data_IF_963181797732
#
_entry.id   IF_963181797732
#
_cell.length_a   1.000
_cell.length_b   1.000
_cell.length_c   1.000
_cell.angle_alpha   90.00
_cell.angle_beta   90.00
_cell.angle_gamma   90.00
#
_symmetry.space_group_name_H-M   'P 1'
#
loop_
_entity.id
_entity.type
_entity.pdbx_description
1 polymer ?
#
# COMPACT_ATOMS: atom_id res chain seq x y z
N UNK A 1 70.91 -17.46 -54.56
CA UNK A 1 70.59 -18.36 -53.74
C UNK A 1 69.35 -19.14 -54.13
N UNK A 2 68.57 -19.68 -55.47
CA UNK A 2 69.28 -21.33 -55.33
C UNK A 2 67.68 -21.88 -54.98
N UNK A 3 66.84 -22.59 -54.92
CA UNK A 3 66.73 -22.88 -56.00
C UNK A 3 64.91 -23.82 -55.87
N UNK A 4 63.57 -23.71 -56.47
CA UNK A 4 62.91 -24.74 -56.34
C UNK A 4 63.05 -26.44 -57.11
N UNK A 5 62.12 -27.03 -56.29
CA UNK A 5 62.07 -28.37 -57.02
C UNK A 5 60.54 -29.48 -57.20
N UNK A 6 60.35 -29.05 -58.67
CA UNK A 6 59.07 -30.04 -58.88
C UNK A 6 58.99 -31.21 -59.06
N UNK A 7 58.30 -32.43 -58.99
CA UNK A 7 57.70 -33.19 -59.90
C UNK A 7 56.88 -34.81 -59.30
N UNK A 8 55.81 -35.16 -59.89
CA UNK A 8 55.05 -36.71 -60.10
C UNK A 8 54.01 -36.79 -59.80
N UNK A 9 53.18 -36.84 -60.70
CA UNK A 9 52.13 -37.76 -61.57
C UNK A 9 52.67 -38.66 -61.84
N UNK A 10 51.48 -39.33 -62.91
CA UNK A 10 50.29 -39.03 -63.31
C UNK A 10 49.02 -40.86 -63.23
N UNK A 11 47.87 -40.78 -63.30
CA UNK A 11 46.96 -41.26 -63.94
C UNK A 11 46.09 -42.50 -63.09
N UNK A 12 44.77 -42.42 -63.24
CA UNK A 12 44.20 -43.20 -64.04
C UNK A 12 42.74 -42.87 -63.28
N UNK A 13 41.65 -42.47 -64.21
CA UNK A 13 40.72 -42.59 -65.26
C UNK A 13 39.33 -43.38 -65.20
N UNK A 14 38.50 -42.96 -64.90
CA UNK A 14 36.66 -43.17 -65.99
C UNK A 14 35.79 -42.50 -65.97
N UNK A 15 35.10 -41.92 -67.16
CA UNK A 15 34.20 -41.25 -67.18
C UNK A 15 32.97 -42.17 -67.41
N UNK A 16 31.68 -42.05 -67.62
CA UNK A 16 30.96 -40.95 -68.72
C UNK A 16 29.32 -40.60 -68.31
N UNK A 17 29.97 -39.69 -69.60
CA UNK A 17 28.73 -38.68 -69.64
C UNK A 17 27.64 -39.64 -70.30
N UNK A 18 25.92 -38.73 -71.04
CA UNK A 18 25.98 -37.44 -71.20
C UNK A 18 24.62 -36.86 -71.45
N UNK A 19 23.96 -35.99 -72.18
CA UNK A 19 22.87 -35.27 -72.88
C UNK A 19 21.81 -35.17 -71.88
N UNK A 20 20.84 -34.21 -72.03
CA UNK A 20 20.24 -33.31 -72.63
C UNK A 20 19.33 -32.39 -72.43
N UNK A 21 18.73 -31.33 -72.29
CA UNK A 21 17.64 -30.87 -72.50
C UNK A 21 16.42 -30.43 -71.45
N UNK A 22 15.94 -29.28 -71.63
CA UNK A 22 14.75 -28.38 -70.28
C UNK A 22 13.47 -28.74 -71.17
N UNK A 23 12.59 -27.79 -70.75
CA UNK A 23 12.38 -27.23 -69.33
C UNK A 23 11.11 -27.15 -68.27
N UNK A 24 11.18 -26.56 -67.20
CA UNK A 24 9.85 -25.77 -66.69
C UNK A 24 8.75 -26.95 -65.92
N UNK A 25 8.81 -26.93 -64.72
CA UNK A 25 7.72 -27.48 -63.91
C UNK A 25 7.56 -25.90 -62.37
N UNK A 26 7.27 -24.97 -62.62
CA UNK A 26 6.99 -23.98 -60.97
C UNK A 26 6.07 -24.78 -60.11
N UNK A 27 6.18 -25.13 -59.34
CA UNK A 27 5.47 -25.08 -58.02
C UNK A 27 5.83 -25.20 -56.82
N UNK A 28 5.18 -24.19 -56.44
CA UNK A 28 5.65 -23.31 -55.40
C UNK A 28 5.32 -24.18 -54.14
N UNK A 29 6.80 -24.82 -53.60
CA UNK A 29 7.37 -24.55 -51.53
C UNK A 29 6.57 -23.30 -50.97
N UNK A 30 5.79 -23.22 -50.79
CA UNK A 30 5.38 -21.99 -50.08
C UNK A 30 5.64 -22.86 -47.99
N UNK A 31 6.98 -22.45 -48.31
CA UNK A 31 7.35 -23.25 -46.72
C UNK A 31 6.37 -22.11 -45.55
N UNK A 32 5.83 -22.80 -44.87
CA UNK A 32 4.96 -22.58 -43.75
C UNK A 32 6.02 -22.02 -43.01
N UNK A 33 6.33 -20.62 -42.67
CA UNK A 33 6.89 -19.97 -41.33
C UNK A 33 6.58 -20.41 -40.11
N UNK A 34 7.38 -21.19 -39.49
CA UNK A 34 7.04 -21.31 -38.02
C UNK A 34 6.90 -20.29 -37.28
N UNK A 35 5.50 -19.88 -36.85
CA UNK A 35 5.66 -18.89 -35.38
C UNK A 35 6.37 -19.18 -34.88
N UNK A 36 7.76 -18.81 -34.48
CA UNK A 36 8.21 -19.09 -33.47
C UNK A 36 7.52 -18.51 -32.27
N UNK A 37 7.81 -18.36 -31.15
CA UNK A 37 7.08 -18.32 -29.60
C UNK A 37 7.46 -16.68 -29.67
N UNK A 38 6.31 -15.67 -29.37
CA UNK A 38 6.57 -14.20 -30.19
C UNK A 38 7.49 -14.46 -28.09
N UNK A 39 8.60 -13.71 -29.28
CA UNK A 39 9.64 -13.19 -27.83
C UNK A 39 8.87 -12.40 -26.72
N UNK A 40 8.92 -12.75 -25.65
CA UNK A 40 8.37 -12.05 -24.19
C UNK A 40 9.10 -10.67 -24.32
N UNK A 41 8.46 -9.37 -24.76
CA UNK A 41 9.25 -8.31 -24.58
C UNK A 41 9.56 -8.41 -22.73
N UNK A 42 10.92 -8.26 -22.41
CA UNK A 42 11.34 -8.25 -21.13
C UNK A 42 10.63 -6.86 -20.65
N UNK A 43 9.77 -6.91 -19.84
CA UNK A 43 9.01 -5.28 -19.30
C UNK A 43 10.23 -4.80 -18.41
N UNK A 44 11.49 -4.61 -18.98
CA UNK A 44 12.53 -3.01 -18.39
C UNK A 44 11.14 -1.88 -17.69
N UNK A 45 10.50 -2.29 -16.96
CA UNK A 45 9.68 -1.01 -17.06
C UNK A 45 10.74 -0.62 -15.07
N UNK A 46 11.53 0.17 -14.85
CA UNK A 46 11.78 0.33 -14.22
C UNK A 46 11.10 0.69 -12.79
N UNK A 47 11.31 0.56 -11.85
CA UNK A 47 11.00 0.59 -9.82
C UNK A 47 10.38 2.40 -10.68
N UNK A 48 9.05 2.84 -10.34
CA UNK A 48 8.38 4.00 -10.04
C UNK A 48 9.17 4.58 -8.97
N UNK A 49 9.59 5.31 -9.06
CA UNK A 49 10.38 5.62 -7.42
C UNK A 49 9.07 7.10 -6.73
N UNK A 50 8.36 7.62 -7.58
CA UNK A 50 6.91 8.16 -6.38
C UNK A 50 6.11 6.92 -5.83
N UNK A 51 6.05 5.74 -6.47
CA UNK A 51 5.20 5.17 -5.26
C UNK A 51 6.36 4.97 -4.00
N UNK A 52 7.56 4.93 -4.39
CA UNK A 52 8.75 4.27 -3.18
C UNK A 52 8.61 5.63 -2.21
N UNK A 53 8.76 7.12 -2.82
CA UNK A 53 8.71 8.23 -2.16
C UNK A 53 7.56 8.33 -1.29
N UNK A 54 6.26 8.39 -1.93
CA UNK A 54 4.61 8.33 -1.67
C UNK A 54 5.04 7.24 -0.13
N UNK A 55 5.33 6.21 -0.14
CA UNK A 55 5.43 5.14 0.53
C UNK A 55 6.38 5.16 2.23
N UNK A 56 7.28 6.45 1.63
CA UNK A 56 8.19 7.05 2.72
C UNK A 56 7.60 8.04 3.29
N UNK A 57 6.77 9.14 2.80
CA UNK A 57 6.56 9.83 3.05
C UNK A 57 5.20 9.51 4.68
N UNK A 58 4.57 8.88 4.03
CA UNK A 58 3.37 7.98 5.03
C UNK A 58 4.52 7.30 5.86
N UNK A 59 5.54 6.77 6.11
CA UNK A 59 6.12 6.58 6.99
C UNK A 59 6.89 7.42 8.32
N UNK A 60 6.87 8.81 7.58
CA UNK A 60 7.36 9.35 8.59
C UNK A 60 6.30 10.02 9.20
N UNK A 61 5.10 10.43 8.22
CA UNK A 61 3.86 10.58 9.30
C UNK A 61 3.43 9.76 10.08
N UNK A 62 3.54 8.66 10.04
CA UNK A 62 2.98 7.13 10.52
C UNK A 62 4.09 7.43 11.76
N UNK A 63 5.22 7.91 11.90
CA UNK A 63 5.96 7.87 13.32
C UNK A 63 5.27 9.12 14.43
N UNK A 64 4.93 10.26 13.49
CA UNK A 64 4.13 11.13 13.95
C UNK A 64 3.20 11.01 14.97
N UNK A 65 2.16 10.05 14.58
CA UNK A 65 0.98 8.82 14.80
C UNK A 65 1.27 7.80 15.82
N UNK A 66 2.30 7.54 15.89
CA UNK A 66 2.67 6.95 17.32
C UNK A 66 3.59 6.99 18.31
N UNK A 67 4.19 8.24 17.85
CA UNK A 67 5.25 8.90 18.74
C UNK A 67 3.90 9.79 19.71
N UNK A 68 2.51 10.59 18.82
CA UNK A 68 1.81 11.15 19.67
C UNK A 68 1.10 10.18 20.61
N UNK A 69 0.63 9.05 20.30
CA UNK A 69 0.14 7.70 21.16
C UNK A 69 1.06 7.18 21.83
N UNK A 70 2.36 7.37 21.89
CA UNK A 70 3.17 7.39 23.30
C UNK A 70 3.73 8.29 24.32
N UNK A 71 3.92 9.47 23.53
CA UNK A 71 4.55 10.22 24.17
C UNK A 71 3.39 11.28 24.64
N UNK A 72 2.51 11.93 24.00
CA UNK A 72 1.24 13.09 24.47
C UNK A 72 0.02 12.28 25.06
N UNK A 73 -0.14 12.66 26.27
CA UNK A 73 -1.32 12.53 27.11
C UNK A 73 -2.49 12.67 26.32
N UNK A 74 -2.15 14.28 26.26
CA UNK A 74 -3.09 15.27 25.57
C UNK A 74 -3.59 14.87 24.03
N UNK A 75 -3.31 13.54 23.67
CA UNK A 75 -3.31 13.14 21.64
C UNK A 75 -5.20 13.09 21.99
N UNK A 76 -5.96 13.59 21.12
CA UNK A 76 -7.32 13.82 20.69
C UNK A 76 -7.22 12.27 20.02
N UNK A 77 -8.25 11.78 20.68
CA UNK A 77 -8.92 10.11 20.16
C UNK A 77 -10.11 10.22 19.52
N UNK A 78 -10.94 11.27 18.67
CA UNK A 78 -11.80 11.63 18.76
C UNK A 78 -12.63 11.00 17.69
N UNK A 79 -12.06 10.25 16.54
CA UNK A 79 -12.14 10.39 14.92
C UNK A 79 -13.17 8.82 14.99
N UNK A 80 -14.18 8.96 16.12
CA UNK A 80 -15.28 7.67 15.41
C UNK A 80 -16.19 8.20 16.63
N UNK A 81 -17.66 7.47 15.86
CA UNK A 81 -18.87 7.61 16.58
C UNK A 81 -19.01 6.41 16.91
N UNK A 82 -18.13 5.50 16.64
CA UNK A 82 -18.07 4.08 16.82
C UNK A 82 -17.46 4.00 18.01
N UNK A 83 -15.83 3.87 18.32
CA UNK A 83 -15.47 3.85 19.11
C UNK A 83 -15.99 4.44 20.78
N UNK A 84 -15.48 3.32 21.77
CA UNK A 84 -15.84 4.42 23.24
C UNK A 84 -14.48 4.35 23.91
N UNK A 85 -14.36 4.74 24.84
CA UNK A 85 -13.36 4.63 26.24
C UNK A 85 -13.11 3.67 26.63
N UNK A 86 -12.01 2.55 26.86
CA UNK A 86 -12.27 1.12 27.14
C UNK A 86 -12.56 1.46 28.79
N UNK A 87 -11.96 2.39 29.36
CA UNK A 87 -12.07 2.45 30.85
C UNK A 87 -13.64 3.08 31.63
N UNK A 88 -14.19 4.17 31.04
CA UNK A 88 -15.53 4.88 31.19
C UNK A 88 -16.24 4.12 30.30
N UNK A 89 -16.01 3.76 29.00
CA UNK A 89 -17.42 3.05 28.08
C UNK A 89 -17.94 4.13 27.67
N UNK A 90 -17.73 5.61 27.58
CA UNK A 90 -18.13 6.87 26.96
C UNK A 90 -17.92 6.74 25.56
N UNK A 91 -18.48 7.41 24.74
CA UNK A 91 -18.04 7.81 23.57
C UNK A 91 -16.60 8.26 23.31
N UNK A 92 -15.73 8.11 22.62
CA UNK A 92 -14.77 8.71 22.50
C UNK A 92 -14.89 10.49 21.78
N UNK A 93 -15.87 10.27 20.84
CA UNK A 93 -16.69 11.94 20.55
C UNK A 93 -17.77 12.48 21.05
N UNK A 94 -17.77 13.72 21.74
CA UNK A 94 -19.26 13.78 22.13
C UNK A 94 -19.90 15.64 21.36
N UNK A 95 -20.93 15.95 20.54
CA UNK A 95 -21.44 16.84 19.98
C UNK A 95 -20.79 18.07 20.73
N UNK A 96 -20.42 19.23 20.23
CA UNK A 96 -19.58 20.17 21.15
C UNK A 96 -18.16 19.93 21.96
N UNK A 97 -17.61 18.79 21.91
CA UNK A 97 -16.47 18.81 22.62
C UNK A 97 -15.66 19.44 21.93
N UNK A 98 -14.64 20.46 22.57
CA UNK A 98 -13.54 21.13 22.19
C UNK A 98 -12.40 20.34 21.40
N UNK A 99 -12.23 20.68 20.22
CA UNK A 99 -11.36 20.28 19.45
C UNK A 99 -9.77 20.92 19.43
N UNK A 100 -8.99 20.85 20.66
CA UNK A 100 -7.54 22.14 20.71
C UNK A 100 -6.94 21.74 18.94
N UNK A 101 -6.62 23.27 18.27
CA UNK A 101 -6.15 23.23 17.52
C UNK A 101 -4.73 22.37 17.06
N UNK A 102 -3.67 22.26 17.87
CA UNK A 102 -2.38 21.87 17.40
C UNK A 102 -2.71 19.93 17.92
N UNK A 103 -3.45 19.85 18.64
CA UNK A 103 -3.13 18.49 19.11
C UNK A 103 -4.18 17.44 17.37
N UNK A 104 -5.36 18.21 17.24
CA UNK A 104 -6.14 18.05 16.20
C UNK A 104 -5.07 17.65 14.69
N UNK A 105 -4.43 19.07 14.82
CA UNK A 105 -3.63 19.03 13.33
C UNK A 105 -2.61 18.57 13.47
N UNK A 106 -2.24 17.83 14.53
CA UNK A 106 -0.75 16.85 14.77
C UNK A 106 -1.78 15.07 13.99
N UNK A 107 -2.90 15.52 14.54
CA UNK A 107 -3.43 13.72 14.60
C UNK A 107 -3.88 13.71 12.98
N UNK A 108 -4.24 15.12 12.54
CA UNK A 108 -5.12 15.16 11.03
C UNK A 108 -4.00 14.67 9.76
N UNK A 109 -2.55 15.23 9.76
CA UNK A 109 -1.91 15.17 9.29
C UNK A 109 -1.25 13.71 8.85
N UNK A 110 -1.55 13.01 10.00
CA UNK A 110 -1.63 11.47 9.83
C UNK A 110 -2.04 10.30 9.16
N UNK A 111 -3.83 11.23 9.72
CA UNK A 111 -4.92 10.50 8.62
C UNK A 111 -4.42 9.71 7.60
N UNK A 112 -3.57 10.62 6.74
CA UNK A 112 -3.23 10.20 4.88
C UNK A 112 -2.53 9.19 5.21
N UNK A 113 -2.00 8.22 6.60
CA UNK A 113 -0.95 7.02 6.40
C UNK A 113 -1.79 5.88 6.21
N UNK A 114 -2.97 5.34 6.68
CA UNK A 114 -3.54 4.62 6.76
C UNK A 114 -4.14 4.09 5.39
N UNK A 115 -4.97 5.00 4.74
CA UNK A 115 -5.55 4.63 3.27
C UNK A 115 -4.34 4.76 1.98
N UNK A 116 -3.38 5.54 2.31
CA UNK A 116 -2.28 5.43 1.34
C UNK A 116 -1.25 4.02 1.65
N UNK A 117 -1.41 3.51 2.72
CA UNK A 117 -0.79 2.00 3.01
C UNK A 117 -1.17 1.11 2.29
N UNK A 118 -2.95 1.07 2.25
CA UNK A 118 -3.69 0.17 1.78
C UNK A 118 -3.94 -0.04 0.29
N UNK A 119 -3.79 1.62 -0.02
CA UNK A 119 -4.06 1.11 -1.50
C UNK A 119 -2.45 1.19 -2.37
N UNK A 120 -1.40 1.91 -1.75
CA UNK A 120 0.00 1.43 -1.95
C UNK A 120 0.48 -0.23 -2.18
N UNK A 121 0.14 -0.64 -0.57
CA UNK A 121 0.36 -2.27 -0.65
C UNK A 121 -0.96 -3.06 -1.83
N UNK A 122 -2.00 -2.90 -2.17
CA UNK A 122 -2.73 -3.48 -2.99
C UNK A 122 -2.18 -2.80 -4.81
N UNK A 123 -1.14 -1.73 -4.99
CA UNK A 123 -0.67 -1.30 -6.19
C UNK A 123 0.59 -1.94 -5.61
N UNK A 124 1.01 -2.32 -4.93
CA UNK A 124 2.72 -3.08 -4.95
C UNK A 124 2.31 -5.07 -5.09
N UNK A 125 1.51 -5.46 -4.52
CA UNK A 125 0.69 -6.39 -4.69
C UNK A 125 0.42 -6.95 -6.18
N UNK A 126 -0.61 -6.36 -7.07
CA UNK A 126 -0.62 -6.35 -8.60
C UNK A 126 0.60 -5.88 -9.20
N UNK A 127 1.75 -5.26 -9.03
CA UNK A 127 3.07 -5.30 -9.51
C UNK A 127 3.66 -6.10 -10.10
N UNK A 128 3.81 -6.50 -7.84
CA UNK A 128 4.85 -8.21 -7.79
C UNK A 128 4.06 -9.35 -8.57
N UNK A 129 2.72 -9.67 -8.29
CA UNK A 129 2.35 -11.01 -8.65
C UNK A 129 2.21 -10.83 -10.30
N UNK A 130 1.96 -9.68 -10.92
CA UNK A 130 1.84 -10.29 -12.44
C UNK A 130 3.54 -10.13 -13.21
N UNK A 131 3.98 -9.93 -12.74
CA UNK A 131 5.92 -9.64 -12.82
C UNK A 131 6.11 -10.99 -12.43
N UNK A 132 5.55 -12.07 -11.32
CA UNK A 132 6.02 -13.36 -11.23
C UNK A 132 5.11 -14.12 -12.43
N UNK A 133 3.99 -13.86 -12.22
CA UNK A 133 3.20 -14.69 -13.48
C UNK A 133 3.49 -14.70 -14.92
N UNK A 134 4.28 -13.43 -15.35
CA UNK A 134 4.78 -13.36 -16.46
C UNK A 134 6.40 -13.84 -16.84
N UNK A 135 6.60 -14.46 -15.68
CA UNK A 135 7.76 -15.38 -15.03
C UNK A 135 7.76 -16.96 -15.29
N UNK A 136 6.24 -17.19 -15.25
CA UNK A 136 5.59 -18.97 -15.15
C UNK A 136 5.87 -19.23 -13.89
N UNK A 137 5.01 -18.42 -12.74
CA UNK A 137 4.90 -18.61 -11.82
C UNK A 137 3.30 -19.20 -11.35
N UNK A 138 3.30 -20.42 -11.07
CA UNK A 138 1.81 -21.12 -10.91
C UNK A 138 0.74 -20.36 -9.84
N UNK A 139 -0.29 -20.07 -10.32
CA UNK A 139 -1.54 -20.09 -9.54
C UNK A 139 -1.13 -20.31 -7.78
N UNK A 140 -0.48 -21.07 -7.77
CA UNK A 140 -0.73 -21.92 -6.20
C UNK A 140 0.74 -21.26 -5.63
N UNK A 141 1.57 -21.32 -5.92
CA UNK A 141 2.94 -20.29 -5.56
C UNK A 141 2.87 -18.72 -5.36
N UNK A 142 1.65 -18.47 -6.22
CA UNK A 142 1.18 -16.90 -6.18
C UNK A 142 0.56 -16.93 -4.85
N UNK A 143 -0.62 -17.54 -4.21
CA UNK A 143 -1.53 -18.13 -3.50
C UNK A 143 -0.71 -18.08 -2.59
N UNK A 144 -0.13 -19.16 -2.37
CA UNK A 144 1.30 -19.27 -1.08
C UNK A 144 1.74 -18.61 -0.70
N UNK A 145 2.32 -17.22 -1.55
CA UNK A 145 3.44 -16.24 -1.23
C UNK A 145 2.61 -15.28 -0.18
N UNK A 146 1.20 -14.49 -0.95
CA UNK A 146 0.10 -13.57 -0.34
C UNK A 146 -0.25 -14.60 1.19
N UNK A 147 -0.43 -15.91 0.92
CA UNK A 147 -0.46 -16.42 2.61
C UNK A 147 0.53 -16.16 3.60
N UNK A 148 1.83 -16.57 3.49
CA UNK A 148 3.03 -16.59 3.98
C UNK A 148 2.80 -14.93 4.54
N UNK A 149 2.74 -14.28 3.42
CA UNK A 149 3.44 -12.10 3.82
C UNK A 149 1.99 -12.31 4.87
N UNK A 150 0.88 -12.72 4.37
CA UNK A 150 -0.39 -12.88 5.83
C UNK A 150 -0.03 -13.07 7.25
N UNK A 151 0.44 -14.37 7.37
CA UNK A 151 0.83 -14.89 8.02
C UNK A 151 2.31 -13.78 9.40
N UNK A 152 3.15 -13.73 8.55
CA UNK A 152 4.04 -12.75 8.81
C UNK A 152 3.43 -11.13 9.04
N UNK A 153 2.41 -10.49 8.12
CA UNK A 153 1.58 -9.43 9.25
C UNK A 153 1.03 -9.54 10.29
N UNK A 154 0.21 -10.69 10.90
CA UNK A 154 -0.04 -11.40 11.73
C UNK A 154 0.52 -11.73 13.14
N UNK A 155 1.82 -12.34 12.91
CA UNK A 155 2.87 -12.40 13.91
C UNK A 155 3.43 -10.84 14.20
N UNK A 156 3.71 -9.81 13.35
CA UNK A 156 3.95 -8.67 13.72
C UNK A 156 3.40 -7.97 14.64
N UNK A 157 2.17 -8.49 14.02
CA UNK A 157 0.64 -7.54 14.92
C UNK A 157 0.55 -8.11 16.15
N UNK A 158 1.15 -9.57 16.26
CA UNK A 158 0.84 -9.97 17.56
C UNK A 158 2.36 -9.50 18.62
N UNK A 159 3.51 -9.90 18.11
CA UNK A 159 4.48 -9.42 18.73
C UNK A 159 4.31 -7.77 18.81
N UNK A 160 3.60 -6.96 18.33
CA UNK A 160 3.41 -5.50 18.60
C UNK A 160 2.81 -5.48 19.61
N UNK A 161 1.71 -6.39 19.77
CA UNK A 161 0.56 -6.19 20.98
C UNK A 161 1.04 -6.85 22.27
N UNK A 162 2.28 -8.04 22.07
CA UNK A 162 2.76 -8.12 23.28
C UNK A 162 3.88 -7.06 24.35
N UNK A 163 3.73 -5.73 23.69
CA UNK A 163 4.99 -4.53 23.98
C UNK A 163 3.99 -4.08 24.96
N UNK A 164 4.67 -3.49 26.38
CA UNK A 164 4.51 -2.80 27.30
C UNK A 164 3.41 -1.87 26.81
N UNK A 165 2.08 -1.33 27.62
CA UNK A 165 1.01 -0.72 27.44
C UNK A 165 0.40 -1.46 26.64
N UNK A 166 0.07 -2.43 26.44
CA UNK A 166 -1.37 -3.44 25.48
C UNK A 166 -1.99 -4.23 26.39
N UNK A 167 -3.38 -4.32 26.49
CA UNK A 167 -4.24 -5.10 27.49
C UNK A 167 -4.79 -6.31 26.25
N UNK A 168 -4.08 -6.67 25.40
CA UNK A 168 -4.48 -8.03 24.66
C UNK A 168 -4.11 -7.44 23.62
N UNK A 169 -4.76 -8.88 22.38
CA UNK A 169 -4.63 -8.49 21.05
C UNK A 169 -4.50 -6.93 20.23
N UNK A 170 -4.32 -6.50 19.69
CA UNK A 170 -4.53 -5.13 18.98
C UNK A 170 -4.85 -5.61 18.05
N UNK A 171 -5.66 -4.98 16.95
CA UNK A 171 -5.90 -5.68 15.43
C UNK A 171 -5.53 -4.27 14.90
N UNK A 172 -4.86 -4.17 14.25
CA UNK A 172 -5.04 -2.41 13.95
C UNK A 172 -4.66 -2.43 11.97
N UNK A 173 -3.16 -2.10 11.78
CA UNK A 173 -3.16 -1.65 10.45
C UNK A 173 -2.39 -2.90 9.79
N UNK A 174 -1.53 -3.70 10.35
CA UNK A 174 -0.82 -4.80 9.84
C UNK A 174 -2.10 -6.19 9.73
N UNK A 175 -3.26 -6.28 10.41
CA UNK A 175 -3.90 -7.05 10.36
C UNK A 175 -5.00 -6.77 9.32
N UNK A 176 -5.13 -5.60 9.15
CA UNK A 176 -5.94 -4.96 7.54
C UNK A 176 -5.14 -5.50 6.34
N UNK A 177 -3.87 -4.98 6.57
CA UNK A 177 -3.32 -5.55 5.35
C UNK A 177 -3.27 -6.96 5.22
N UNK A 178 -2.94 -7.90 6.23
CA UNK A 178 -2.51 -9.17 6.13
C UNK A 178 -4.21 -10.01 5.55
N UNK A 179 -5.06 -9.62 6.24
CA UNK A 179 -6.49 -10.11 6.06
C UNK A 179 -6.89 -9.60 4.99
N UNK A 180 -6.83 -8.28 4.41
CA UNK A 180 -7.09 -8.06 2.79
C UNK A 180 -5.99 -8.78 1.88
N UNK A 181 -4.90 -9.42 2.40
CA UNK A 181 -4.15 -10.40 1.23
C UNK A 181 -4.81 -11.59 1.46
N UNK A 182 -5.12 -11.91 2.52
CA UNK A 182 -6.11 -13.83 1.97
C UNK A 182 -6.93 -13.20 1.19
N UNK A 183 -8.21 -12.33 1.39
CA UNK A 183 -9.11 -12.32 0.78
C UNK A 183 -8.78 -11.38 -0.95
N UNK A 184 -7.60 -11.32 -1.35
CA UNK A 184 -6.89 -10.73 -2.86
C UNK A 184 -6.86 -12.16 -3.02
N UNK A 185 -6.58 -13.03 -2.81
CA UNK A 185 -6.49 -14.69 -3.08
C UNK A 185 -7.48 -14.85 -4.01
N UNK A 186 -8.62 -14.75 -3.47
CA UNK A 186 -9.32 -15.31 -4.59
C UNK A 186 -10.25 -14.07 -5.81
N UNK A 187 -9.92 -12.78 -4.86
CA UNK A 187 -10.22 -11.81 -5.58
C UNK A 187 -9.55 -11.25 -7.13
N UNK A 188 -8.44 -11.54 -6.85
CA UNK A 188 -7.33 -11.05 -7.84
C UNK A 188 -7.41 -12.01 -9.09
N UNK A 189 -7.87 -12.87 -8.88
CA UNK A 189 -8.99 -13.32 -10.14
C UNK A 189 -9.59 -13.07 -11.30
N UNK A 190 -10.29 -12.10 -10.41
CA UNK A 190 -11.60 -11.54 -11.27
C UNK A 190 -11.20 -10.12 -12.17
N UNK A 191 -11.96 -9.97 -13.24
CA UNK A 191 -11.64 -8.54 -14.08
C UNK A 191 -11.21 -7.19 -13.18
N UNK A 192 -10.45 -6.27 -14.00
CA UNK A 192 -9.53 -5.09 -12.94
C UNK A 192 -10.93 -4.31 -12.65
N UNK A 193 -12.13 -3.98 -13.59
CA UNK A 193 -13.50 -3.12 -14.33
C UNK A 193 -14.23 -4.11 -12.85
N UNK A 194 -14.33 -5.16 -12.44
CA UNK A 194 -15.62 -5.49 -11.29
C UNK A 194 -14.66 -5.03 -10.23
N UNK A 195 -13.83 -5.49 -10.01
CA UNK A 195 -12.60 -5.01 -8.80
C UNK A 195 -12.68 -3.33 -8.50
N UNK A 196 -12.73 -2.94 -9.78
CA UNK A 196 -12.79 -1.40 -9.46
C UNK A 196 -14.28 -0.88 -8.92
N UNK A 197 -15.52 -1.58 -9.68
CA UNK A 197 -16.71 -1.30 -9.19
C UNK A 197 -16.65 -1.50 -7.82
N UNK A 198 -16.51 -2.64 -7.37
CA UNK A 198 -16.50 -3.26 -5.94
C UNK A 198 -16.13 -2.41 -4.72
N UNK A 199 -14.03 -1.82 -5.10
CA UNK A 199 -13.90 -1.16 -4.12
C UNK A 199 -14.85 0.04 -3.82
N UNK A 200 -15.12 1.20 -5.09
CA UNK A 200 -16.03 2.20 -5.18
C UNK A 200 -17.39 1.95 -4.59
N UNK A 201 -17.73 1.05 -5.09
CA UNK A 201 -19.28 0.56 -4.21
C UNK A 201 -19.17 0.52 -2.81
N UNK A 202 -18.12 -0.40 -2.48
CA UNK A 202 -17.56 -0.78 -0.98
C UNK A 202 -17.85 0.68 -0.70
N UNK A 203 -17.13 1.85 -0.59
CA UNK A 203 -16.68 3.00 0.00
C UNK A 203 -17.87 4.02 -0.26
N UNK A 204 -18.80 3.50 -1.35
CA UNK A 204 -19.47 4.57 -1.12
C UNK A 204 -20.98 4.14 -0.01
N UNK A 205 -20.96 2.90 -0.17
CA UNK A 205 -22.01 2.14 0.42
C UNK A 205 -22.07 1.73 1.40
N UNK A 206 -21.21 1.15 2.22
CA UNK A 206 -20.34 1.12 3.47
C UNK A 206 -21.16 1.60 4.87
N UNK A 207 -21.25 3.19 4.81
CA UNK A 207 -22.07 3.41 5.50
C UNK A 207 -23.86 3.09 5.62
N UNK A 208 -24.02 2.99 4.98
CA UNK A 208 -25.67 2.41 4.09
C UNK A 208 -25.38 0.78 5.32
N UNK A 209 -24.70 0.14 4.85
CA UNK A 209 -24.72 -1.42 5.26
C UNK A 209 -24.48 -1.33 6.74
N UNK A 210 -23.44 -0.27 6.96
CA UNK A 210 -23.37 -0.64 8.64
C UNK A 210 -24.59 0.23 9.48
N UNK A 211 -25.27 1.14 8.87
CA UNK A 211 -26.32 2.11 9.73
C UNK A 211 -27.29 0.49 9.76
N UNK A 212 -27.53 -0.23 8.52
CA UNK A 212 -28.75 -0.82 8.45
C UNK A 212 -28.37 -2.16 9.16
N UNK A 213 -27.53 -2.47 9.97
CA UNK A 213 -27.28 -3.59 10.31
C UNK A 213 -26.13 -3.71 11.36
N UNK A 214 -25.65 -2.43 11.69
CA UNK A 214 -24.66 -2.40 13.22
C UNK A 214 -24.43 -1.12 13.39
N UNK A 215 -26.43 -0.19 13.84
CA UNK A 215 -26.12 1.20 14.25
C UNK A 215 -25.61 1.16 15.15
N UNK A 216 -24.99 2.56 14.98
CA UNK A 216 -24.06 3.11 16.57
C UNK A 216 -24.84 2.95 17.73
N UNK A 217 -25.02 3.33 18.92
CA UNK A 217 -25.13 2.63 20.28
C UNK A 217 -25.94 1.55 20.63
N UNK A 218 -26.16 0.57 19.17
CA UNK A 218 -27.20 -0.82 19.73
C UNK A 218 -26.09 -1.84 19.95
N UNK A 219 -25.56 -1.68 21.16
CA UNK A 219 -24.95 -3.47 21.69
C UNK A 219 -25.32 -4.34 22.73
N UNK A 220 -26.91 -3.86 22.40
CA UNK A 220 -27.54 -5.30 23.38
C UNK A 220 -27.67 -6.61 22.95
N UNK A 221 -27.46 -6.66 21.41
CA UNK A 221 -27.56 -7.83 20.92
C UNK A 221 -26.53 -9.13 20.41
N UNK A 222 -26.66 -10.21 20.50
CA UNK A 222 -25.76 -11.06 20.24
C UNK A 222 -24.97 -10.89 19.26
N UNK A 223 -25.54 -10.03 18.27
CA UNK A 223 -24.89 -9.83 16.72
C UNK A 223 -23.90 -8.64 17.13
N UNK A 224 -24.17 -8.08 17.99
CA UNK A 224 -23.40 -6.78 18.63
C UNK A 224 -22.22 -7.45 19.17
N UNK A 225 -22.22 -8.50 19.78
CA UNK A 225 -21.07 -8.98 20.69
C UNK A 225 -20.17 -9.83 19.80
N UNK A 226 -20.67 -10.00 18.25
CA UNK A 226 -19.85 -11.01 17.26
C UNK A 226 -18.65 -10.45 17.55
N UNK A 227 -17.35 -11.39 17.41
CA UNK A 227 -15.65 -10.92 16.81
C UNK A 227 -16.02 -10.61 15.14
N UNK A 228 -16.88 -11.67 14.91
CA UNK A 228 -17.03 -11.40 13.23
C UNK A 228 -17.52 -9.64 12.88
N UNK A 229 -18.22 -9.76 13.65
CA UNK A 229 -18.76 -8.16 13.33
C UNK A 229 -17.19 -7.14 13.40
N UNK A 230 -16.62 -7.39 14.04
CA UNK A 230 -15.58 -6.83 14.83
C UNK A 230 -14.24 -6.89 13.92
N UNK A 231 -13.97 -7.63 13.18
CA UNK A 231 -12.96 -8.17 12.35
C UNK A 231 -12.99 -7.79 11.25
N UNK A 232 -14.85 -7.22 10.27
CA UNK A 232 -14.96 -6.84 9.31
C UNK A 232 -15.78 -6.11 8.94
N UNK A 233 -16.06 -5.28 9.76
CA UNK A 233 -17.27 -4.21 9.92
C UNK A 233 -16.83 -3.08 10.39
N UNK A 234 -17.17 -3.35 11.74
CA UNK A 234 -16.88 -1.63 12.82
C UNK A 234 -15.87 -1.98 14.12
N UNK A 235 -15.11 -1.15 14.55
CA UNK A 235 -14.08 -1.33 15.43
C UNK A 235 -15.15 -1.44 16.44
N UNK A 236 -14.36 -2.11 17.67
CA UNK A 236 -14.63 -2.31 18.90
C UNK A 236 -13.82 -3.54 19.78
N UNK A 237 -14.64 -3.64 20.97
CA UNK A 237 -13.66 -4.48 21.57
C UNK A 237 -14.85 -6.19 22.06
N UNK A 238 -13.88 -6.89 22.21
CA UNK A 238 -14.53 -8.30 22.51
C UNK A 238 -13.17 -8.70 23.59
N UNK A 239 -13.54 -9.12 24.69
CA UNK A 239 -12.79 -9.76 25.57
C UNK A 239 -10.75 -8.74 25.79
N UNK A 240 -10.28 -9.52 25.74
CA UNK A 240 -8.65 -9.39 25.26
C UNK A 240 -8.43 -8.94 23.89
N UNK A 241 -9.54 -8.88 23.00
CA UNK A 241 -9.24 -8.52 21.34
C UNK A 241 -10.23 -7.39 21.28
N UNK A 242 -8.75 -6.38 20.50
CA UNK A 242 -9.54 -4.95 19.89
C UNK A 242 -9.33 -4.79 19.08
N UNK A 243 -10.42 -4.34 18.09
CA UNK A 243 -10.15 -4.26 16.76
C UNK A 243 -10.29 -2.84 15.76
N UNK A 244 -9.08 -2.08 16.01
CA UNK A 244 -9.27 -1.02 15.14
C UNK A 244 -10.11 -0.19 13.78
N UNK A 245 -8.98 -1.84 12.93
CA UNK A 245 -9.13 -1.59 11.70
C UNK A 245 -9.96 -2.63 10.85
N UNK A 246 -11.40 -2.58 10.93
CA UNK A 246 -11.56 -3.32 10.50
C UNK A 246 -11.68 -4.15 8.71
N UNK A 247 -11.46 -5.23 8.59
CA UNK A 247 -11.20 -5.39 7.43
C UNK A 247 -11.82 -4.80 6.24
N UNK A 248 -12.81 -4.74 5.93
CA UNK A 248 -13.74 -4.59 4.59
C UNK A 248 -13.66 -3.46 4.17
N UNK A 249 -13.39 -2.13 4.85
CA UNK A 249 -12.98 -1.05 4.45
C UNK A 249 -11.66 -1.03 3.98
N UNK A 250 -10.76 -1.47 4.68
CA UNK A 250 -9.34 -1.47 4.16
C UNK A 250 -9.53 -1.79 2.99
N UNK A 251 -9.75 -3.42 2.73
CA UNK A 251 -9.80 -4.35 1.78
C UNK A 251 -10.83 -3.33 0.37
N UNK A 252 -11.49 -2.57 0.50
CA UNK A 252 -11.74 -1.27 -0.47
C UNK A 252 -10.53 -0.41 -1.07
N UNK A 253 -9.75 0.15 0.00
CA UNK A 253 -8.88 0.57 -0.77
C UNK A 253 -7.39 -0.13 -1.24
N UNK A 254 -7.32 -1.51 -0.68
CA UNK A 254 -6.72 -2.12 -1.99
C UNK A 254 -7.09 -2.32 -2.89
N UNK A 255 -8.09 -3.06 -2.56
CA UNK A 255 -8.74 -3.09 -4.62
C UNK A 255 -8.31 -1.91 -5.17
N UNK A 256 -8.87 -1.35 -4.84
CA UNK A 256 -8.34 0.56 -5.41
C UNK A 256 -7.12 0.48 -5.74
N UNK A 257 -6.25 0.42 -4.81
CA UNK A 257 -4.81 0.33 -5.28
C UNK A 257 -4.13 -0.89 -6.33
N UNK A 258 -5.02 -1.94 -5.87
CA UNK A 258 -4.74 -2.99 -7.01
C UNK A 258 -5.26 -2.99 -8.47
N UNK A 259 -6.04 -2.47 -8.74
CA UNK A 259 -6.93 -1.74 -9.71
C UNK A 259 -6.03 -0.86 -10.60
N UNK A 260 -5.78 0.21 -9.56
CA UNK A 260 -4.60 1.19 -10.06
C UNK A 260 -3.23 0.25 -10.78
N UNK A 261 -2.45 -0.84 -9.89
CA UNK A 261 -1.43 -1.36 -10.07
C UNK A 261 -1.20 -2.48 -11.42
N UNK A 262 -2.74 -2.57 -12.05
CA UNK A 262 -2.61 -2.50 -13.19
C UNK A 262 -3.19 -2.00 -14.31
N UNK A 263 -3.42 -0.60 -13.88
CA UNK A 263 -3.59 0.34 -14.74
C UNK A 263 -1.86 0.59 -15.12
N UNK A 264 -1.44 0.71 -14.08
CA UNK A 264 0.52 1.27 -14.17
C UNK A 264 1.08 0.34 -15.17
N UNK A 265 0.70 -1.28 -14.96
CA UNK A 265 1.28 -2.10 -15.84
C UNK A 265 0.77 -2.59 -17.63
N UNK A 266 -0.27 -2.03 -17.67
CA UNK A 266 -1.36 -1.93 -18.94
C UNK A 266 -0.64 -0.31 -19.77
N UNK A 267 0.04 0.51 -19.38
CA UNK A 267 0.97 1.46 -19.79
C UNK A 267 2.25 1.48 -20.71
N UNK A 268 2.30 1.96 -21.95
CA UNK A 268 3.64 1.92 -21.97
C UNK A 268 4.55 2.53 -20.87
N UNK A 269 5.95 2.05 -20.84
CA UNK A 269 6.83 2.70 -20.11
C UNK A 269 7.55 3.88 -20.77
N UNK A 270 6.65 4.68 -21.41
CA UNK A 270 7.28 6.10 -22.67
C UNK A 270 6.22 6.97 -21.80
N UNK A 271 6.53 8.61 -22.11
CA UNK A 271 6.03 9.68 -21.95
C UNK A 271 4.55 9.41 -22.12
N UNK A 272 4.07 9.10 -22.88
CA UNK A 272 2.67 8.91 -22.96
C UNK A 272 1.65 7.91 -21.89
N UNK A 273 2.39 7.00 -21.27
CA UNK A 273 2.14 6.45 -20.67
C UNK A 273 2.38 6.98 -19.08
N UNK A 274 3.11 7.64 -18.98
CA UNK A 274 3.63 8.67 -17.42
C UNK A 274 2.39 9.72 -17.42
N UNK A 275 2.33 10.52 -19.07
CA UNK A 275 1.17 11.36 -19.16
C UNK A 275 -0.67 10.65 -18.90
N UNK A 276 -0.56 9.71 -19.02
CA UNK A 276 -2.05 8.71 -18.77
C UNK A 276 -2.09 8.79 -17.45
N UNK A 277 -1.27 8.18 -16.69
CA UNK A 277 -1.13 8.40 -15.10
C UNK A 277 -0.84 9.09 -14.62
N UNK A 278 -0.19 10.57 -14.81
CA UNK A 278 -0.70 11.49 -14.10
C UNK A 278 -2.24 12.41 -14.53
N UNK A 279 -2.98 12.11 -16.19
CA UNK A 279 -4.15 12.39 -15.91
C UNK A 279 -5.27 11.81 -14.98
N UNK A 280 -5.13 10.90 -14.66
CA UNK A 280 -5.82 9.88 -14.24
C UNK A 280 -5.90 10.22 -12.43
N UNK A 281 -4.59 10.31 -11.75
CA UNK A 281 -3.91 10.51 -10.91
C UNK A 281 -5.00 12.19 -10.51
N UNK A 282 -4.41 12.94 -11.32
CA UNK A 282 -5.16 14.37 -11.23
C UNK A 282 -6.64 14.65 -11.17
N UNK A 283 -7.15 13.58 -12.06
CA UNK A 283 -8.77 13.89 -11.99
C UNK A 283 -9.45 13.09 -10.77
N UNK A 284 -8.96 11.82 -10.49
CA UNK A 284 -9.39 11.38 -9.38
C UNK A 284 -8.69 11.95 -8.25
N UNK A 285 -7.79 12.52 -8.05
CA UNK A 285 -7.83 13.57 -6.89
C UNK A 285 -8.01 14.65 -6.71
N UNK A 286 -8.39 15.63 -8.03
CA UNK A 286 -9.62 16.66 -8.18
C UNK A 286 -11.15 16.30 -7.98
N UNK A 287 -11.61 14.65 -8.06
CA UNK A 287 -13.00 14.75 -8.17
C UNK A 287 -13.24 14.14 -6.65
N UNK A 288 -11.99 13.40 -6.16
CA UNK A 288 -12.25 12.86 -4.96
C UNK A 288 -12.05 14.23 -3.84
N UNK A 289 -11.70 15.16 -4.20
CA UNK A 289 -11.93 16.21 -2.92
C UNK A 289 -12.98 17.37 -3.34
N UNK A 290 -13.18 17.03 -4.23
CA UNK A 290 -14.54 17.78 -4.50
C UNK A 290 -16.11 17.15 -4.50
N UNK A 291 -16.01 16.04 -4.34
CA UNK A 291 -16.92 15.05 -4.31
C UNK A 291 -16.78 14.65 -2.56
N UNK A 292 -15.71 15.05 -1.23
CA UNK A 292 -15.56 15.77 -0.37
C UNK A 292 -15.99 16.59 -0.11
N UNK A 293 -15.55 17.70 -0.77
CA UNK A 293 -16.55 18.96 -0.29
C UNK A 293 -17.86 19.08 -0.02
N UNK A 294 -18.30 18.20 -1.13
CA UNK A 294 -19.97 17.90 -1.36
C UNK A 294 -20.21 17.21 -0.35
N UNK A 295 -20.13 16.03 0.20
CA UNK A 295 -20.61 15.37 1.04
C UNK A 295 -20.23 16.06 2.48
N UNK A 296 -19.14 16.96 2.64
CA UNK A 296 -18.91 17.45 4.05
C UNK A 296 -20.12 18.70 3.83
N UNK A 297 -19.92 19.32 2.93
CA UNK A 297 -21.33 20.34 3.12
C UNK A 297 -22.54 20.24 3.61
N UNK A 298 -23.11 19.06 2.92
CA UNK A 298 -24.48 18.55 2.98
C UNK A 298 -24.61 17.94 4.59
N UNK A 299 -23.19 17.38 5.51
CA UNK A 299 -22.76 17.03 6.35
C UNK A 299 -24.02 15.99 7.21
N UNK A 300 -24.55 14.80 6.41
CA UNK A 300 -25.47 13.88 6.45
C UNK A 300 -24.67 12.59 5.45
N UNK A 301 -25.28 11.95 5.04
CA UNK A 301 -24.71 10.49 4.99
C UNK A 301 -22.90 10.15 3.85
N UNK A 302 -22.25 9.80 4.28
CA UNK A 302 -20.77 9.65 4.28
C UNK A 302 -20.17 10.65 5.11
N UNK A 303 -20.63 10.83 6.51
CA UNK A 303 -19.93 10.71 7.39
C UNK A 303 -19.30 10.29 8.61
N UNK A 304 -20.55 8.52 8.34
CA UNK A 304 -20.10 7.76 9.71
C UNK A 304 -20.58 7.80 10.78
N UNK A 305 -21.81 9.03 11.13
CA UNK A 305 -22.34 9.33 12.05
C UNK A 305 -21.26 10.51 12.77
N UNK A 306 -19.90 10.81 12.33
CA UNK A 306 -19.53 12.10 12.70
C UNK A 306 -19.39 13.26 11.89
N UNK A 307 -20.72 13.73 12.45
CA UNK A 307 -21.47 15.30 11.71
C UNK A 307 -20.32 16.15 12.46
N UNK A 308 -20.25 17.37 11.55
CA UNK A 308 -19.38 18.56 11.87
C UNK A 308 -20.69 19.45 13.27
N UNK A 309 -20.07 19.96 13.94
CA UNK A 309 -20.89 20.79 14.59
C UNK A 309 -20.64 22.47 14.43
N UNK A 310 -19.70 22.75 14.15
CA UNK A 310 -19.90 24.21 13.45
C UNK A 310 -19.41 24.45 11.97
N UNK A 311 -19.19 25.53 11.47
CA UNK A 311 -18.65 25.85 10.18
C UNK A 311 -17.08 25.90 10.35
N UNK A 312 -16.19 26.19 11.26
CA UNK A 312 -14.70 25.44 11.66
C UNK A 312 -14.11 24.71 10.79
N UNK A 313 -12.93 25.25 10.15
CA UNK A 313 -11.84 24.35 9.32
C UNK A 313 -11.72 22.96 10.54
N UNK A 314 -11.34 23.03 11.41
CA UNK A 314 -11.29 21.90 12.08
C UNK A 314 -12.52 20.90 12.28
N UNK A 315 -13.98 21.75 12.14
CA UNK A 315 -14.66 20.32 12.15
C UNK A 315 -15.32 20.14 10.39
N UNK A 316 -14.67 21.37 9.50
CA UNK A 316 -14.74 20.09 8.26
C UNK A 316 -13.60 19.27 7.67
N UNK A 317 -12.70 19.22 8.79
CA UNK A 317 -11.38 18.09 8.92
C UNK A 317 -11.44 17.00 9.79
N UNK A 318 -12.32 17.17 10.61
CA UNK A 318 -13.02 16.30 11.80
C UNK A 318 -14.00 15.33 11.27
N UNK A 319 -13.34 13.92 9.96
CA UNK A 319 -13.91 13.30 9.82
C UNK A 319 -13.96 11.94 10.67
N UNK A 320 -14.91 10.88 10.33
CA UNK A 320 -14.97 9.01 11.04
C UNK A 320 -13.69 8.83 10.38
N UNK A 321 -12.44 8.26 11.37
CA UNK A 321 -11.37 7.38 10.56
C UNK A 321 -11.61 6.04 11.07
N UNK A 322 -12.00 5.50 12.10
CA UNK A 322 -12.63 4.51 12.45
C UNK A 322 -14.33 4.22 12.34
N UNK A 323 -14.91 3.63 11.57
CA UNK A 323 -14.25 2.99 10.78
C UNK A 323 -14.42 4.07 9.52
N UNK A 324 -13.69 3.88 8.42
CA UNK A 324 -13.03 5.59 7.74
C UNK A 324 -14.69 5.76 6.44
N UNK A 325 -15.04 6.71 6.77
CA UNK A 325 -16.21 7.13 6.61
C UNK A 325 -16.09 7.80 4.97
N UNK A 326 -17.37 7.53 3.55
CA UNK A 326 -17.10 8.23 2.55
C UNK A 326 -16.51 9.32 2.46
N UNK A 327 -16.35 10.58 3.21
CA UNK A 327 -15.86 11.91 2.88
C UNK A 327 -14.07 11.71 3.67
N UNK A 328 -13.60 10.74 4.39
CA UNK A 328 -12.45 10.91 5.15
C UNK A 328 -11.59 9.77 3.68
N UNK A 329 -12.34 8.81 3.47
CA UNK A 329 -11.84 7.69 2.19
C UNK A 329 -11.68 8.72 0.76
N UNK A 330 -12.58 9.58 0.33
CA UNK A 330 -12.33 10.46 -0.64
C UNK A 330 -11.54 11.36 -0.32
N UNK A 331 -11.22 12.61 0.92
CA UNK A 331 -10.24 13.48 1.22
C UNK A 331 -8.74 12.45 0.99
N UNK A 332 -8.45 12.03 1.95
CA UNK A 332 -6.64 11.17 2.04
C UNK A 332 -6.63 10.46 0.82
N UNK A 333 -7.37 9.90 -0.04
CA UNK A 333 -7.11 9.02 -1.02
C UNK A 333 -7.08 10.04 -2.74
N UNK A 334 -7.45 11.12 -2.23
CA UNK A 334 -7.45 12.50 -2.70
C UNK A 334 -6.53 13.21 -3.17
N UNK A 335 -5.80 13.75 -1.49
CA UNK A 335 -4.40 14.13 -0.93
C UNK A 335 -3.36 12.93 -2.04
N UNK A 336 -3.47 12.15 -1.33
CA UNK A 336 -2.26 10.66 -1.83
C UNK A 336 -2.29 10.99 -3.56
N UNK A 337 -2.91 11.06 -4.41
CA UNK A 337 -3.13 10.79 -5.34
C UNK A 337 -2.46 12.24 -6.31
N UNK A 338 -2.82 13.52 -5.89
CA UNK A 338 -2.20 14.42 -5.80
C UNK A 338 -0.75 14.68 -5.37
N UNK A 339 -0.27 14.20 -4.60
CA UNK A 339 0.86 14.28 -3.57
C UNK A 339 1.69 13.33 -4.55
N UNK A 340 1.07 11.87 -5.38
CA UNK A 340 1.56 10.52 -5.93
C UNK A 340 2.13 11.85 -7.68
N UNK A 341 0.96 12.73 -7.71
CA UNK A 341 1.21 13.61 -9.13
C UNK A 341 2.66 14.43 -9.11
N UNK A 342 2.75 15.08 -8.17
CA UNK A 342 4.04 15.86 -7.78
C UNK A 342 5.22 15.09 -7.20
N UNK A 343 5.36 13.73 -7.28
CA UNK A 343 6.50 12.93 -7.16
C UNK A 343 6.71 12.36 -8.67
N UNK A 344 5.63 12.08 -9.38
CA UNK A 344 5.76 11.87 -10.46
C UNK A 344 6.29 13.02 -11.73
N UNK A 345 5.78 14.02 -11.35
CA UNK A 345 6.97 15.30 -12.08
C UNK A 345 7.84 15.56 -11.63
N UNK A 346 8.04 15.46 -10.40
CA UNK A 346 9.36 15.14 -9.94
C UNK A 346 10.04 14.00 -10.06
N UNK A 347 9.97 13.39 -10.52
CA UNK A 347 10.84 12.10 -10.62
C UNK A 347 11.14 11.64 -12.19
N UNK A 348 9.80 12.57 -13.33
CA UNK A 348 10.19 12.80 -14.68
C UNK A 348 11.46 14.02 -14.79
N UNK A 349 11.50 15.20 -13.73
CA UNK A 349 12.57 16.18 -14.47
C UNK A 349 14.19 16.31 -13.59
N UNK A 350 14.14 14.65 -12.89
CA UNK A 350 15.51 14.34 -12.91
C UNK A 350 16.37 13.66 -14.03
N UNK A 351 17.53 14.24 -13.95
CA UNK A 351 18.85 13.74 -14.98
C UNK A 351 19.24 12.85 -14.81
N UNK A 352 18.84 11.62 -13.96
CA UNK A 352 19.05 11.00 -13.71
C UNK A 352 18.07 9.81 -12.58
N UNK A 353 18.91 8.93 -11.77
CA UNK A 353 17.91 8.09 -10.85
C UNK A 353 17.85 9.09 -9.81
N UNK A 354 17.13 8.11 -8.65
CA UNK A 354 16.89 9.11 -7.84
C UNK A 354 18.27 8.20 -6.81
N UNK A 355 18.94 9.45 -6.21
CA UNK A 355 19.46 9.21 -4.55
C UNK A 355 19.41 8.39 -4.14
N UNK A 356 20.51 7.47 -4.06
CA UNK A 356 20.29 6.00 -3.15
C UNK A 356 20.09 6.53 -1.35
N UNK A 357 20.51 7.46 -0.65
CA UNK A 357 20.54 7.93 0.36
C UNK A 357 19.57 9.25 0.54
N UNK A 358 18.41 9.33 -0.57
CA UNK A 358 16.88 9.94 -0.43
C UNK A 358 16.29 9.41 1.19
N UNK A 359 15.98 9.82 1.95
CA UNK A 359 15.46 9.22 2.83
C UNK A 359 13.62 8.51 2.95
N UNK A 360 12.88 9.70 1.77
CA UNK A 360 11.59 8.79 1.62
C UNK A 360 11.96 7.79 0.84
N UNK A 361 12.88 7.48 -0.20
CA UNK A 361 13.54 6.22 -1.10
C UNK A 361 13.83 4.69 -0.17
N UNK A 362 14.89 5.64 1.08
CA UNK A 362 15.16 4.29 1.94
C UNK A 362 13.53 3.93 2.87
N UNK A 363 13.23 4.34 3.72
CA UNK A 363 12.06 4.51 4.16
C UNK A 363 10.92 3.52 3.55
N UNK A 364 10.63 4.17 2.09
CA UNK A 364 9.62 3.62 1.28
C UNK A 364 10.26 2.18 0.95
N UNK A 365 11.22 1.88 0.82
CA UNK A 365 11.77 0.54 0.35
C UNK A 365 11.34 -0.46 1.34
N UNK A 366 11.69 -0.09 2.83
CA UNK A 366 11.66 -0.76 4.05
C UNK A 366 10.67 -0.76 5.15
N UNK A 367 9.55 -0.42 4.40
CA UNK A 367 8.01 -0.05 4.95
C UNK A 367 8.00 -0.89 6.26
N UNK A 368 7.98 -2.30 6.19
CA UNK A 368 7.42 -3.05 7.03
C UNK A 368 8.70 -3.51 8.06
N UNK A 369 9.35 -3.41 7.72
CA UNK A 369 10.84 -3.28 8.53
C UNK A 369 10.78 -1.72 9.78
N UNK A 370 10.66 -1.09 9.16
CA UNK A 370 10.68 0.06 9.60
C UNK A 370 9.51 0.12 10.61
N UNK A 371 8.44 -0.25 10.24
CA UNK A 371 7.22 -0.06 11.00
C UNK A 371 7.27 -1.21 12.01
N UNK A 372 7.99 -2.12 12.04
CA UNK A 372 8.51 -2.85 13.51
C UNK A 372 9.56 -2.16 14.41
N UNK A 373 10.44 -1.40 13.84
CA UNK A 373 11.60 -1.46 14.53
C UNK A 373 11.12 -0.07 15.22
N UNK A 374 10.82 1.01 14.37
CA UNK A 374 9.85 1.96 15.66
C UNK A 374 9.23 2.26 16.76
N UNK A 375 8.20 0.96 16.82
CA UNK A 375 7.57 1.08 18.42
C UNK A 375 8.63 0.50 19.34
N UNK A 376 9.48 -0.30 18.66
CA UNK A 376 11.05 -0.49 19.57
C UNK A 376 11.19 0.76 19.79
N UNK A 377 12.02 1.46 19.03
CA UNK A 377 13.02 2.69 19.26
C UNK A 377 11.75 3.90 19.80
N UNK A 378 10.66 4.15 19.86
CA UNK A 378 10.12 5.06 20.49
C UNK A 378 9.40 4.43 21.79
N UNK A 379 9.27 3.18 22.30
CA UNK A 379 8.88 2.48 23.33
C UNK A 379 9.92 2.57 24.37
N UNK A 380 11.56 1.96 23.67
CA UNK A 380 12.96 2.22 24.58
C UNK A 380 12.76 3.84 24.76
N UNK A 381 12.92 4.46 24.24
CA UNK A 381 12.70 6.22 24.18
C UNK A 381 11.21 6.60 25.31
N UNK A 382 10.37 5.95 25.60
CA UNK A 382 9.61 6.06 26.57
C UNK A 382 10.21 5.72 27.66
N UNK A 383 10.50 4.45 27.37
CA UNK A 383 11.01 3.54 29.21
C UNK A 383 12.27 4.53 29.72
N UNK A 384 13.54 4.90 28.79
CA UNK A 384 14.99 5.24 29.05
C UNK A 384 14.25 6.60 29.76
N UNK A 385 14.02 7.73 28.83
CA UNK A 385 13.55 9.67 29.20
C UNK A 385 12.45 9.58 29.56
N UNK A 386 11.18 9.13 29.92
CA UNK A 386 10.35 9.32 30.92
C UNK A 386 10.42 8.93 32.23
N UNK A 387 10.66 10.00 32.96
CA UNK A 387 10.66 9.74 34.13
C UNK A 387 9.06 9.64 34.69
N UNK A 388 8.91 9.57 35.88
CA UNK A 388 7.47 9.61 35.99
C UNK A 388 6.77 11.02 36.40
N UNK A 389 7.49 12.24 36.31
CA UNK A 389 7.66 13.41 36.65
C UNK A 389 7.51 14.01 35.03
N UNK A 390 7.69 14.00 34.04
CA UNK A 390 6.97 14.31 32.88
C UNK A 390 6.28 13.79 31.54
N UNK A 391 5.10 14.58 31.81
CA UNK A 391 4.12 14.21 31.36
C UNK A 391 3.74 14.21 29.89
N UNK A 392 4.82 14.93 29.32
CA UNK A 392 5.29 14.39 27.77
C UNK A 392 4.02 15.35 26.95
N UNK A 393 3.78 15.48 26.04
CA UNK A 393 2.93 16.32 25.14
C UNK A 393 3.22 16.17 23.54
N UNK A 394 3.08 17.13 23.12
CA UNK A 394 3.49 17.91 21.37
C UNK A 394 4.47 18.24 21.24
N UNK A 395 5.47 18.70 21.95
CA UNK A 395 6.84 19.00 21.94
C UNK A 395 7.45 17.83 22.41
N UNK A 396 7.13 17.02 23.03
CA UNK A 396 7.82 15.65 23.31
C UNK A 396 7.44 14.79 22.31
N UNK A 397 6.30 14.60 22.03
CA UNK A 397 6.19 13.72 20.17
C UNK A 397 6.95 14.01 18.75
N UNK A 398 7.14 15.95 18.89
CA UNK A 398 7.51 16.08 17.55
C UNK A 398 9.03 15.96 17.89
N UNK A 399 9.98 16.10 19.10
CA UNK A 399 11.32 15.44 19.80
C UNK A 399 11.39 14.21 19.26
N UNK A 400 10.56 13.61 19.86
CA UNK A 400 10.53 11.83 19.80
C UNK A 400 10.43 10.86 18.30
N UNK A 401 9.90 12.04 17.58
CA UNK A 401 9.22 11.89 16.14
C UNK A 401 10.79 11.80 15.54
N UNK A 402 11.33 13.04 15.57
CA UNK A 402 13.11 13.75 14.96
C UNK A 402 14.19 12.59 15.40
N UNK A 403 14.06 12.36 16.79
CA UNK A 403 15.04 11.16 17.25
C UNK A 403 14.97 10.26 16.56
N UNK A 404 13.38 9.68 16.37
CA UNK A 404 13.08 7.78 16.29
C UNK A 404 13.67 8.09 14.69
N UNK A 405 13.22 8.52 13.68
CA UNK A 405 14.03 9.07 11.83
C UNK A 405 14.98 9.06 12.02
N UNK A 406 15.86 9.62 12.90
CA UNK A 406 17.74 9.72 12.53
C UNK A 406 17.89 8.53 13.19
N UNK A 407 17.05 8.10 14.40
CA UNK A 407 18.14 6.61 14.85
C UNK A 407 17.50 5.40 13.18
N UNK A 408 16.29 5.64 12.88
CA UNK A 408 15.42 4.56 12.37
C UNK A 408 16.26 4.83 10.46
N UNK A 409 16.83 5.75 10.22
CA UNK A 409 17.36 6.24 9.27
C UNK A 409 19.03 5.27 8.68
N UNK A 410 19.83 5.34 9.58
CA UNK A 410 21.29 4.23 9.46
C UNK A 410 20.66 2.82 9.40
N UNK A 411 19.77 2.43 9.99
CA UNK A 411 19.21 1.18 10.48
C UNK A 411 18.72 0.71 9.15
N UNK A 412 17.70 1.22 8.61
CA UNK A 412 16.90 1.39 7.58
C UNK A 412 17.83 0.83 6.57
N UNK A 413 19.18 1.48 5.91
CA UNK A 413 20.02 2.05 4.94
C UNK A 413 21.03 0.42 4.90
N UNK A 414 21.21 -0.21 6.55
CA UNK A 414 21.87 -1.85 6.63
C UNK A 414 20.79 -2.68 6.56
N UNK A 415 19.31 -2.64 6.66
CA UNK A 415 18.64 -3.28 5.82
C UNK A 415 18.41 -3.73 4.58
N UNK A 416 18.31 -2.01 4.49
CA UNK A 416 17.83 -2.01 2.71
C UNK A 416 19.56 -3.04 1.80
N UNK A 417 20.53 -3.01 2.62
CA UNK A 417 21.78 -3.31 1.92
C UNK A 417 21.77 -4.87 1.96
N UNK A 418 21.42 -5.58 3.12
CA UNK A 418 20.92 -6.96 3.31
C UNK A 418 20.32 -7.63 2.31
N UNK A 419 18.85 -6.77 2.45
CA UNK A 419 18.09 -7.47 1.29
C UNK A 419 18.57 -7.35 -0.44
N UNK A 420 19.25 -6.19 -0.97
CA UNK A 420 19.83 -6.40 -1.88
C UNK A 420 20.92 -7.70 -1.94
N UNK A 421 21.65 -7.86 -0.74
CA UNK A 421 22.62 -9.14 -0.97
C UNK A 421 21.87 -10.31 -1.13
N UNK A 422 21.58 -10.82 0.01
CA UNK A 422 20.11 -11.52 0.04
C UNK A 422 18.71 -12.05 -0.55
N UNK A 423 18.48 -11.76 -1.92
CA UNK A 423 16.96 -11.51 -2.84
C UNK A 423 15.99 -13.04 -2.44
N UNK A 424 16.62 -14.43 -1.76
CA UNK A 424 15.95 -15.14 -1.90
C UNK A 424 15.67 -15.68 -0.37
N UNK A 425 16.44 -14.96 0.74
CA UNK A 425 15.60 -15.17 1.97
C UNK A 425 14.43 -14.79 2.50
N UNK A 426 14.14 -14.92 3.76
CA UNK A 426 13.41 -14.84 4.35
C UNK A 426 13.10 -13.12 4.17
N UNK A 427 13.86 -12.28 4.48
CA UNK A 427 13.61 -11.05 4.14
C UNK A 427 13.00 -10.52 2.94
N UNK A 428 12.11 -11.32 2.01
CA UNK A 428 11.45 -11.43 0.87
C UNK A 428 10.04 -10.61 1.58
N UNK A 429 9.93 -11.55 2.52
CA UNK A 429 8.18 -11.06 3.54
C UNK A 429 8.62 -10.35 4.38
N UNK A 430 9.67 -9.73 5.09
CA UNK A 430 9.42 -8.23 5.83
C UNK A 430 10.19 -6.95 4.58
#
# INVERSE_FOLDING_TARGET
MSDPNAAGGPIDDYDPLPMEDAPLHLVASHTLASDGPASAVAFRSGRIAAIDWMRGLVMLLMVVDHASLMWNPGRVAADSAYLRDPVTGAPLWTPGASLDWLQFTTRWITHLCAPTFLFLSGTSLAISLERRRGRGASSFELDRHLFIRALVLFACEGLISMMPGHDGLHLQVLFAIGASMLAMIPLRRLPASFLLALGLAWLAGSEFVLFRFFPIGNEATAVSRSLARLLFFVPGRSGSIFVQYPMTHWLGMMILGWAFGRFLLARPANENGRLDIEKLLLLSGLSSLLLWAFVRRNNGYGNMGLLRDDTTIVQWLHMSRYPPSLSFSMMELGLMALLLVVFLRHERRMSGPPREFNPLLVFGQTALFFYVVHFIVLGAGVAILRGESDPGGLSATWLATGAALVVLYPICLGYRALKRRFPRSALQYL
#
